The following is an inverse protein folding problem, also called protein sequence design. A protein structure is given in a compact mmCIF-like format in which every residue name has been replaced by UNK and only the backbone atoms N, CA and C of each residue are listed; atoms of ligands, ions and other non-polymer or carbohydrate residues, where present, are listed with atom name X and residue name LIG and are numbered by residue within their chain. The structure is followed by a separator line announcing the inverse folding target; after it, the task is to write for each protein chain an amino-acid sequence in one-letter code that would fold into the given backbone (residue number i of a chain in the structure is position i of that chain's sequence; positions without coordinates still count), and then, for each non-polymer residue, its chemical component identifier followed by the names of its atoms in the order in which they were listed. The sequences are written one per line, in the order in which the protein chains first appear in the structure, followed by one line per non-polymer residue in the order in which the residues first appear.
data_IF_847489580250
#
_entry.id   IF_847489580250
#
_cell.length_a   1.000
_cell.length_b   1.000
_cell.length_c   1.000
_cell.angle_alpha   90.00
_cell.angle_beta   90.00
_cell.angle_gamma   90.00
#
_symmetry.space_group_name_H-M   'P 1'
#
loop_
_entity.id
_entity.type
_entity.pdbx_description
1 polymer ?
#
# COMPACT_ATOMS: atom_id res chain seq x y z
N UNK A 1 -20.37 13.66 -36.87
CA UNK A 1 -19.57 12.40 -36.85
C UNK A 1 -19.86 12.14 -35.63
N UNK A 2 -20.71 10.72 -35.94
CA UNK A 2 -21.56 9.95 -34.70
C UNK A 2 -20.52 8.98 -34.25
N UNK A 3 -20.64 9.07 -32.44
CA UNK A 3 -19.82 7.78 -32.02
C UNK A 3 -20.85 6.09 -31.92
N UNK A 4 -19.75 5.67 -32.10
CA UNK A 4 -20.23 4.38 -31.78
C UNK A 4 -20.21 3.44 -30.83
N UNK A 5 -21.36 3.13 -29.96
CA UNK A 5 -21.48 2.34 -29.27
C UNK A 5 -21.35 1.07 -29.34
N UNK A 6 -20.28 0.57 -28.60
CA UNK A 6 -19.89 -0.70 -28.70
C UNK A 6 -20.50 -1.84 -27.52
N UNK A 7 -21.23 -2.48 -27.51
CA UNK A 7 -21.71 -3.47 -26.27
C UNK A 7 -20.61 -4.20 -25.82
N UNK A 8 -20.71 -4.71 -24.60
CA UNK A 8 -19.62 -5.54 -24.04
C UNK A 8 -20.09 -7.45 -24.78
N UNK A 9 -18.88 -7.87 -25.21
CA UNK A 9 -19.22 -9.71 -25.73
C UNK A 9 -19.65 -10.18 -24.25
N UNK A 10 -20.54 -10.70 -24.09
CA UNK A 10 -20.36 -11.91 -22.75
C UNK A 10 -19.77 -12.83 -23.38
N UNK A 11 -18.44 -13.17 -22.44
CA UNK A 11 -17.56 -14.18 -22.92
C UNK A 11 -17.90 -15.48 -22.04
N UNK A 12 -19.32 -16.25 -22.27
CA UNK A 12 -19.24 -17.17 -21.37
C UNK A 12 -19.73 -18.62 -22.78
N UNK A 13 -19.07 -18.73 -23.42
CA UNK A 13 -18.74 -19.88 -23.95
C UNK A 13 -17.62 -21.22 -23.58
N UNK A 14 -18.61 -22.11 -22.75
CA UNK A 14 -18.03 -23.46 -22.29
C UNK A 14 -18.68 -24.81 -22.65
N UNK A 15 -19.20 -24.72 -23.38
CA UNK A 15 -20.07 -25.70 -24.34
C UNK A 15 -18.98 -27.34 -23.77
N UNK A 16 -19.28 -27.87 -22.27
CA UNK A 16 -18.14 -28.82 -22.35
C UNK A 16 -19.24 -29.75 -22.34
N UNK A 17 -19.27 -30.48 -23.59
CA UNK A 17 -20.04 -31.66 -23.77
C UNK A 17 -19.14 -33.01 -23.16
N UNK A 18 -19.36 -33.67 -22.38
CA UNK A 18 -19.10 -35.09 -21.68
C UNK A 18 -19.81 -35.64 -22.77
N UNK A 19 -18.18 -36.33 -23.87
CA UNK A 19 -18.65 -37.62 -24.14
C UNK A 19 -19.18 -39.09 -23.20
N UNK A 20 -20.11 -39.29 -23.16
CA UNK A 20 -20.85 -40.44 -22.22
C UNK A 20 -20.05 -41.52 -22.70
N UNK A 21 -19.75 -42.92 -22.32
CA UNK A 21 -19.43 -43.72 -23.32
C UNK A 21 -20.33 -44.67 -23.34
N UNK A 22 -21.04 -44.83 -24.48
CA UNK A 22 -22.46 -46.22 -24.61
C UNK A 22 -21.82 -47.65 -24.33
N UNK A 23 -22.01 -47.86 -22.76
CA UNK A 23 -21.97 -49.49 -22.46
C UNK A 23 -22.80 -50.21 -22.85
N UNK A 24 -22.35 -51.34 -23.91
CA UNK A 24 -23.64 -52.10 -24.71
C UNK A 24 -24.14 -53.16 -23.63
N UNK A 25 -25.18 -53.37 -23.35
CA UNK A 25 -25.87 -53.70 -22.63
C UNK A 25 -25.83 -55.50 -22.72
N UNK A 26 -25.24 -56.63 -22.77
CA UNK A 26 -25.80 -57.76 -22.57
C UNK A 26 -24.96 -58.75 -21.98
N UNK A 27 -23.46 -58.87 -21.07
CA UNK A 27 -23.22 -59.81 -20.30
C UNK A 27 -23.26 -59.40 -18.98
N UNK A 28 -24.34 -59.65 -18.15
CA UNK A 28 -23.58 -59.29 -16.56
C UNK A 28 -24.90 -60.21 -15.74
N UNK A 29 -24.53 -61.17 -15.08
CA UNK A 29 -25.51 -61.69 -14.13
C UNK A 29 -26.12 -61.07 -13.12
N UNK A 30 -27.27 -60.76 -12.71
CA UNK A 30 -27.94 -59.69 -11.57
C UNK A 30 -27.20 -59.53 -10.35
N UNK A 31 -26.27 -60.75 -9.98
CA UNK A 31 -25.57 -60.90 -8.42
C UNK A 31 -24.17 -59.60 -8.54
N UNK A 32 -23.27 -59.39 -9.71
CA UNK A 32 -22.75 -58.67 -10.39
C UNK A 32 -22.78 -57.37 -9.74
N UNK A 33 -23.80 -57.12 -10.01
CA UNK A 33 -24.12 -55.53 -10.45
C UNK A 33 -24.59 -54.60 -9.02
N UNK A 34 -24.84 -55.43 -7.93
CA UNK A 34 -24.75 -54.47 -6.69
C UNK A 34 -23.94 -54.49 -6.12
N UNK A 35 -22.59 -55.14 -6.54
CA UNK A 35 -21.14 -55.25 -5.64
C UNK A 35 -20.37 -54.32 -6.60
N UNK A 36 -20.49 -54.04 -8.32
CA UNK A 36 -20.15 -52.57 -8.79
C UNK A 36 -20.34 -51.20 -8.41
N UNK A 37 -21.58 -50.94 -8.31
CA UNK A 37 -21.93 -49.54 -7.84
C UNK A 37 -21.82 -49.12 -6.20
N UNK A 38 -21.73 -50.33 -5.34
CA UNK A 38 -20.95 -49.88 -4.23
C UNK A 38 -19.12 -49.63 -4.37
N UNK A 39 -18.68 -49.95 -4.94
CA UNK A 39 -17.31 -49.88 -5.82
C UNK A 39 -17.13 -48.48 -6.58
N UNK A 40 -17.91 -47.68 -7.40
CA UNK A 40 -18.71 -47.21 -7.84
C UNK A 40 -18.51 -45.54 -6.99
N UNK A 41 -19.39 -45.66 -6.06
CA UNK A 41 -19.98 -44.34 -4.18
C UNK A 41 -19.02 -44.35 -3.79
N UNK A 42 -17.91 -45.85 -3.98
CA UNK A 42 -16.63 -45.50 -2.83
C UNK A 42 -15.56 -44.60 -3.43
N UNK A 43 -15.64 -43.85 -4.24
CA UNK A 43 -14.39 -43.39 -4.98
C UNK A 43 -14.53 -41.70 -5.50
N UNK A 44 -15.80 -41.34 -5.19
CA UNK A 44 -16.14 -39.97 -5.25
C UNK A 44 -16.13 -38.60 -4.04
N UNK A 45 -15.26 -39.80 -2.69
CA UNK A 45 -15.19 -38.59 -2.25
C UNK A 45 -13.30 -38.12 -1.95
N UNK A 46 -13.32 -37.47 -3.46
CA UNK A 46 -11.67 -37.31 -3.45
C UNK A 46 -11.94 -35.75 -2.78
N UNK A 47 -11.08 -35.61 -1.25
CA UNK A 47 -11.14 -34.63 -0.71
C UNK A 47 -10.33 -33.57 -1.18
N UNK A 48 -11.63 -32.61 -1.57
CA UNK A 48 -10.76 -31.58 -1.92
C UNK A 48 -10.45 -30.88 -0.82
N UNK A 49 -9.42 -31.11 -0.17
CA UNK A 49 -8.98 -30.23 1.44
C UNK A 49 -8.63 -28.73 0.83
N UNK A 50 -9.79 -27.95 1.01
CA UNK A 50 -9.55 -26.56 0.41
C UNK A 50 -8.62 -25.89 1.60
N UNK A 51 -7.76 -25.23 1.29
CA UNK A 51 -6.75 -23.90 2.00
C UNK A 51 -7.95 -22.90 1.96
N UNK A 52 -8.41 -22.65 2.45
CA UNK A 52 -9.44 -21.44 2.45
C UNK A 52 -10.00 -20.58 3.83
N UNK A 53 -9.04 -21.37 4.81
CA UNK A 53 -8.57 -20.74 6.16
C UNK A 53 -8.26 -19.09 5.96
N UNK A 54 -6.95 -19.46 5.02
CA UNK A 54 -6.27 -18.73 4.71
C UNK A 54 -6.42 -16.65 4.42
N UNK A 55 -7.35 -17.46 3.14
CA UNK A 55 -8.19 -15.90 2.67
C UNK A 55 -8.86 -14.75 3.36
N UNK A 56 -10.23 -15.57 4.25
CA UNK A 56 -10.87 -14.93 4.91
C UNK A 56 -9.62 -14.33 5.70
N UNK A 57 -8.92 -15.08 6.91
CA UNK A 57 -8.31 -14.27 7.62
C UNK A 57 -7.32 -13.26 7.00
N UNK A 58 -6.82 -13.45 5.75
CA UNK A 58 -5.83 -11.91 5.00
C UNK A 58 -7.15 -10.78 5.36
N UNK A 59 -7.98 -11.10 4.43
CA UNK A 59 -9.07 -10.17 3.91
C UNK A 59 -9.68 -9.47 5.49
N UNK A 60 -9.77 -10.21 6.87
CA UNK A 60 -10.58 -9.22 8.11
C UNK A 60 -9.19 -8.97 8.28
N UNK A 61 -7.72 -9.25 8.69
CA UNK A 61 -6.91 -8.37 8.66
C UNK A 61 -6.71 -7.19 8.00
N UNK A 62 -6.95 -7.02 6.43
CA UNK A 62 -6.69 -6.05 5.41
C UNK A 62 -7.60 -4.58 5.64
N UNK A 63 -8.67 -5.95 6.23
CA UNK A 63 -10.25 -4.61 6.79
C UNK A 63 -9.91 -3.72 7.91
N UNK A 64 -9.30 -4.49 8.80
CA UNK A 64 -8.94 -3.33 9.70
C UNK A 64 -7.58 -2.62 9.82
N UNK A 65 -6.32 -2.94 9.24
CA UNK A 65 -5.81 -2.05 9.24
C UNK A 65 -6.30 -0.96 7.99
N UNK A 66 -6.82 -1.01 7.41
CA UNK A 66 -7.11 -0.11 6.06
C UNK A 66 -8.20 0.82 7.27
N UNK A 67 -9.23 0.04 7.86
CA UNK A 67 -9.85 0.88 9.03
C UNK A 67 -9.09 2.12 9.66
N UNK A 68 -8.34 1.46 10.54
CA UNK A 68 -7.59 2.16 11.44
C UNK A 68 -6.41 3.35 10.53
N UNK A 69 -5.94 3.11 9.59
CA UNK A 69 -5.41 3.59 8.47
C UNK A 69 -6.35 4.99 7.85
N UNK A 70 -7.40 4.71 8.03
CA UNK A 70 -8.24 6.05 7.38
C UNK A 70 -8.21 6.46 8.83
N UNK A 71 -8.97 6.34 10.31
CA UNK A 71 -8.69 7.04 11.31
C UNK A 71 -7.28 7.84 11.53
N UNK A 72 -5.85 7.43 10.93
CA UNK A 72 -5.09 8.27 11.12
C UNK A 72 -4.89 9.82 9.98
N UNK A 73 -5.97 9.87 9.05
CA UNK A 73 -5.71 10.61 8.24
C UNK A 73 -6.26 12.18 8.50
N UNK A 74 -7.24 11.79 10.01
CA UNK A 74 -7.96 12.20 10.81
C UNK A 74 -7.00 13.24 12.13
N UNK A 75 -6.46 12.38 12.51
CA UNK A 75 -5.28 13.10 13.62
C UNK A 75 -4.15 13.54 12.65
N UNK A 76 -3.45 13.39 11.90
CA UNK A 76 -2.48 13.72 11.04
C UNK A 76 -2.81 15.02 10.95
N UNK A 77 -4.33 15.37 10.55
CA UNK A 77 -4.69 16.95 10.42
C UNK A 77 -4.20 17.62 11.28
N UNK A 78 -4.87 17.32 12.27
CA UNK A 78 -5.40 17.96 13.70
C UNK A 78 -3.92 17.96 14.35
N UNK A 79 -2.65 17.13 13.86
CA UNK A 79 -1.49 16.85 14.87
C UNK A 79 -0.73 18.63 14.06
N UNK A 80 -0.36 18.42 12.83
CA UNK A 80 -0.16 19.11 12.06
C UNK A 80 -0.42 20.57 11.82
N UNK A 81 -1.83 21.07 11.90
CA UNK A 81 -2.58 22.47 12.13
C UNK A 81 -1.84 22.71 13.35
N UNK A 82 -1.93 21.78 14.97
CA UNK A 82 -1.43 21.68 16.20
C UNK A 82 -0.14 22.50 15.87
N UNK A 83 0.76 21.90 15.34
CA UNK A 83 1.85 21.95 14.93
C UNK A 83 2.82 23.32 14.16
N UNK A 84 1.55 23.67 13.62
CA UNK A 84 1.50 24.56 12.66
C UNK A 84 1.52 26.04 13.47
N UNK A 85 0.89 26.22 14.46
CA UNK A 85 0.11 27.00 15.38
C UNK A 85 1.43 27.17 16.35
N UNK A 86 1.19 25.96 17.44
CA UNK A 86 2.55 25.99 18.42
C UNK A 86 3.99 25.98 18.34
N UNK A 87 4.54 25.92 17.38
CA UNK A 87 5.67 25.50 16.91
C UNK A 87 5.65 23.91 17.92
N UNK A 88 5.41 22.84 18.35
CA UNK A 88 5.51 21.65 19.14
C UNK A 88 4.48 20.91 18.87
N UNK A 89 4.93 19.71 18.95
CA UNK A 89 3.97 18.16 18.82
C UNK A 89 3.19 18.58 19.93
N UNK A 90 2.03 18.18 19.58
CA UNK A 90 0.67 17.92 20.95
C UNK A 90 1.17 16.30 21.88
N UNK A 91 0.60 16.43 22.61
CA UNK A 91 1.10 15.37 23.90
C UNK A 91 -0.03 14.58 24.69
N UNK A 92 -0.94 14.53 23.77
CA UNK A 92 -2.36 14.14 24.02
C UNK A 92 -3.30 14.51 23.30
N UNK A 93 -4.49 13.95 22.81
CA UNK A 93 -5.97 13.84 21.95
C UNK A 93 -6.58 15.18 22.96
N UNK A 94 -6.50 15.08 23.86
CA UNK A 94 -7.29 16.93 24.74
C UNK A 94 -6.78 18.32 23.57
N UNK A 95 -5.34 18.04 23.78
CA UNK A 95 -4.83 19.32 22.79
C UNK A 95 -5.13 19.88 21.93
N UNK A 96 -5.24 18.61 21.10
CA UNK A 96 -6.01 19.11 19.60
C UNK A 96 -7.36 18.71 19.84
N UNK A 97 -8.44 19.24 20.22
CA UNK A 97 -9.83 18.93 20.56
C UNK A 97 -10.19 17.43 19.77
N UNK A 98 -9.13 16.08 20.54
CA UNK A 98 -9.87 14.87 19.93
C UNK A 98 -10.65 14.41 21.04
N UNK A 99 -11.58 13.55 21.03
CA UNK A 99 -12.12 12.85 22.02
C UNK A 99 -11.08 11.85 22.25
N UNK A 100 -11.58 11.55 24.03
CA UNK A 100 -11.21 10.19 24.86
C UNK A 100 -10.82 9.49 24.10
N UNK A 101 -9.15 8.39 24.23
CA UNK A 101 -9.26 7.31 23.27
C UNK A 101 -10.31 6.17 23.23
N UNK A 102 -10.56 5.75 24.07
CA UNK A 102 -11.69 4.88 24.39
C UNK A 102 -13.09 5.33 23.74
N UNK A 103 -13.35 6.31 23.01
CA UNK A 103 -14.69 6.54 22.41
C UNK A 103 -14.33 6.59 21.13
N UNK A 104 -13.41 5.83 20.81
CA UNK A 104 -12.99 5.38 19.16
C UNK A 104 -13.09 3.71 19.28
N UNK A 105 -13.28 3.21 20.55
CA UNK A 105 -13.37 1.52 20.43
C UNK A 105 -14.60 0.83 19.79
N UNK A 106 -13.94 0.50 18.89
CA UNK A 106 -14.90 -0.18 17.60
C UNK A 106 -14.77 -1.68 17.74
N UNK A 107 -15.22 -2.76 16.44
CA UNK A 107 -15.13 -3.92 16.61
C UNK A 107 -13.32 -3.87 16.40
N UNK A 108 -13.29 -2.82 15.68
CA UNK A 108 -11.92 -3.09 14.82
C UNK A 108 -10.48 -2.90 15.54
N UNK A 109 -11.02 -1.51 16.46
CA UNK A 109 -10.01 -0.58 17.16
C UNK A 109 -10.27 -0.60 18.69
N UNK A 110 -9.33 -0.74 19.51
CA UNK A 110 -9.45 -0.35 20.72
C UNK A 110 -9.06 0.69 21.17
N UNK A 111 -8.33 1.19 20.68
CA UNK A 111 -7.91 3.21 21.09
C UNK A 111 -6.68 3.89 20.16
N UNK A 112 -7.60 5.30 19.75
CA UNK A 112 -6.79 5.97 19.23
C UNK A 112 -5.64 7.03 20.27
N UNK A 113 -4.82 7.45 20.24
CA UNK A 113 -3.80 8.15 21.22
C UNK A 113 -2.74 8.34 20.50
N UNK A 114 -2.92 10.23 21.08
CA UNK A 114 -1.40 11.44 20.48
C UNK A 114 -0.38 10.45 22.11
N UNK A 115 0.39 10.32 21.61
CA UNK A 115 1.67 9.94 22.91
C UNK A 115 2.90 11.40 22.54
N UNK A 116 3.78 11.35 23.64
CA UNK A 116 4.52 12.22 23.11
C UNK A 116 5.31 12.50 21.93
N UNK A 117 5.62 13.86 21.70
CA UNK A 117 6.19 14.13 20.15
C UNK A 117 4.96 13.54 19.27
N UNK A 118 3.97 14.21 19.53
CA UNK A 118 2.52 14.07 18.36
C UNK A 118 2.50 12.93 17.58
N UNK A 119 3.11 11.22 17.87
CA UNK A 119 3.08 10.16 17.81
C UNK A 119 1.74 9.59 18.04
N UNK A 120 0.72 9.21 17.01
CA UNK A 120 -0.35 8.71 16.57
C UNK A 120 -0.09 7.27 16.85
N UNK A 121 -1.06 7.10 17.75
CA UNK A 121 -0.86 5.15 18.23
C UNK A 121 -2.29 5.03 18.30
N UNK A 122 -2.40 3.72 17.75
CA UNK A 122 -4.12 2.96 16.91
C UNK A 122 -3.39 1.29 17.67
N UNK A 123 -4.34 1.07 18.95
CA UNK A 123 -4.26 -0.05 19.47
C UNK A 123 -5.55 -0.89 18.50
N UNK A 124 -5.35 -2.14 18.06
CA UNK A 124 -6.34 -2.80 17.54
C UNK A 124 -7.04 -4.15 18.22
N UNK A 125 -8.18 -3.84 18.36
CA UNK A 125 -8.94 -5.62 19.55
C UNK A 125 -8.43 -6.51 18.84
N UNK A 126 -7.97 -7.61 19.50
CA UNK A 126 -8.05 -9.11 19.38
C UNK A 126 -7.39 -9.12 17.82
N UNK A 127 -6.12 -8.93 17.37
CA UNK A 127 -5.50 -9.74 15.80
C UNK A 127 -5.51 -11.08 16.63
N UNK A 128 -6.39 -11.81 15.85
CA UNK A 128 -6.31 -13.66 16.12
C UNK A 128 -4.94 -14.16 16.20
N UNK A 129 -4.16 -13.71 15.83
CA UNK A 129 -2.49 -14.05 15.31
C UNK A 129 -1.62 -12.87 16.48
N UNK A 130 -1.94 -12.04 16.38
CA UNK A 130 -0.80 -10.90 17.07
C UNK A 130 -1.69 -10.17 18.16
N UNK A 131 -1.38 -10.76 19.73
CA UNK A 131 -2.16 -9.87 20.74
C UNK A 131 -1.35 -8.14 20.84
N UNK A 132 -2.35 -7.54 21.52
CA UNK A 132 -1.94 -5.65 21.19
C UNK A 132 -0.94 -5.41 19.91
N UNK A 133 -1.76 -5.98 18.58
CA UNK A 133 -1.15 -5.24 17.53
C UNK A 133 -1.85 -3.62 17.56
N UNK A 134 -0.57 -2.72 17.21
CA UNK A 134 -0.75 -1.64 16.84
C UNK A 134 0.39 -0.69 16.06
N UNK A 135 -0.38 0.02 15.24
CA UNK A 135 0.24 0.70 14.03
C UNK A 135 0.61 2.48 15.06
N UNK A 136 1.51 3.02 15.09
CA UNK A 136 2.19 4.51 14.98
C UNK A 136 2.55 5.06 14.00
N UNK A 137 2.08 6.15 13.71
CA UNK A 137 2.70 7.29 12.63
C UNK A 137 3.73 8.20 13.56
N UNK A 138 4.76 8.40 13.21
CA UNK A 138 5.39 8.94 13.57
C UNK A 138 5.78 10.19 12.76
N UNK A 139 5.52 11.65 13.47
CA UNK A 139 5.89 12.79 12.76
C UNK A 139 7.25 13.28 12.67
N UNK A 140 7.81 13.65 11.80
CA UNK A 140 9.14 14.34 11.57
C UNK A 140 8.78 15.67 10.81
N UNK A 141 9.92 17.05 11.47
CA UNK A 141 9.91 17.68 10.51
C UNK A 141 11.43 17.94 10.31
N UNK A 142 11.55 19.06 8.93
CA UNK A 142 12.40 18.91 8.03
C UNK A 142 13.17 20.28 8.54
N UNK A 143 14.18 20.56 8.39
CA UNK A 143 14.88 21.92 8.46
C UNK A 143 14.00 22.74 7.61
N UNK A 144 13.70 22.31 6.64
CA UNK A 144 12.48 23.25 5.51
C UNK A 144 11.50 23.70 6.48
N UNK A 145 10.76 23.00 7.41
CA UNK A 145 9.62 23.09 8.10
C UNK A 145 8.44 22.21 7.99
N UNK A 146 8.87 20.94 6.64
CA UNK A 146 7.93 20.26 5.83
C UNK A 146 7.73 18.88 6.99
N UNK A 147 6.56 18.51 7.00
CA UNK A 147 6.44 17.50 7.69
C UNK A 147 6.30 16.18 7.09
N UNK A 148 7.66 15.55 7.84
CA UNK A 148 6.75 13.86 7.32
C UNK A 148 6.25 12.76 7.92
N UNK A 149 5.30 11.89 7.92
CA UNK A 149 5.35 10.86 8.11
C UNK A 149 5.69 9.82 8.37
N UNK A 150 6.39 9.11 9.47
CA UNK A 150 6.54 7.32 9.37
C UNK A 150 5.90 6.30 9.90
N UNK A 151 5.54 5.65 9.00
CA UNK A 151 4.75 4.25 9.78
C UNK A 151 5.41 3.08 10.60
N UNK A 152 5.24 2.55 11.65
CA UNK A 152 5.84 1.98 12.20
C UNK A 152 4.26 1.20 12.60
N UNK A 153 4.70 -0.68 12.83
CA UNK A 153 3.72 -1.62 13.14
C UNK A 153 4.78 -2.73 13.86
N UNK A 154 3.65 -3.42 14.68
CA UNK A 154 4.24 -4.79 15.34
C UNK A 154 3.62 -5.89 14.62
N UNK A 155 3.04 -5.29 13.36
CA UNK A 155 1.88 -6.41 12.33
C UNK A 155 2.87 -7.11 11.72
N UNK A 156 2.85 -8.77 11.44
CA UNK A 156 3.62 -8.87 10.51
C UNK A 156 3.62 -8.92 9.11
N UNK A 157 4.24 -8.86 8.60
CA UNK A 157 3.33 -8.51 6.89
C UNK A 157 2.85 -7.36 6.57
N UNK A 158 3.23 -6.18 7.44
CA UNK A 158 2.15 -5.29 7.45
C UNK A 158 2.52 -4.27 6.07
N UNK A 159 3.41 -4.07 5.04
CA UNK A 159 4.03 -3.45 4.38
C UNK A 159 3.14 -4.21 2.98
N UNK A 160 2.73 -5.37 2.73
CA UNK A 160 1.83 -6.13 1.63
C UNK A 160 0.29 -5.04 1.99
N UNK A 161 0.02 -4.86 3.07
CA UNK A 161 -1.31 -4.14 2.89
C UNK A 161 -1.49 -2.62 3.08
N UNK A 162 0.26 -2.01 3.88
CA UNK A 162 0.41 -0.77 3.97
C UNK A 162 1.74 -0.61 3.36
N UNK A 163 2.00 -0.19 2.28
CA UNK A 163 3.51 -0.36 1.55
C UNK A 163 4.42 0.85 2.56
N UNK A 164 4.00 1.35 2.99
CA UNK A 164 4.26 2.50 3.73
C UNK A 164 4.90 2.69 5.32
N UNK A 165 4.59 1.19 5.33
CA UNK A 165 4.66 0.58 6.77
C UNK A 165 5.87 -0.20 7.29
N UNK A 166 6.98 0.50 7.70
CA UNK A 166 8.23 -0.84 8.40
C UNK A 166 7.44 -1.62 9.90
N UNK A 167 7.72 -2.91 9.32
CA UNK A 167 7.83 -3.64 10.49
C UNK A 167 8.59 -3.38 11.91
N UNK A 168 8.54 -3.20 12.97
CA UNK A 168 8.98 -3.07 14.12
C UNK A 168 8.46 -3.72 15.22
N UNK A 169 8.98 -4.74 16.09
CA UNK A 169 8.48 -5.59 17.41
C UNK A 169 9.14 -4.59 18.34
N UNK A 170 9.91 -3.37 18.62
CA UNK A 170 9.69 -2.61 19.38
C UNK A 170 10.14 -1.04 18.95
N UNK A 171 9.14 -0.27 18.87
CA UNK A 171 9.42 0.99 18.09
C UNK A 171 9.25 1.85 19.96
N UNK A 172 9.36 1.26 20.33
CA UNK A 172 10.23 2.60 21.67
C UNK A 172 11.24 2.61 21.86
N UNK A 173 12.38 1.19 21.26
CA UNK A 173 13.78 1.11 20.94
C UNK A 173 14.27 2.05 19.77
N UNK A 174 13.58 1.83 18.81
CA UNK A 174 13.89 2.70 17.45
C UNK A 174 13.62 4.10 18.06
N UNK A 175 12.56 4.72 18.36
CA UNK A 175 12.50 6.34 18.62
C UNK A 175 13.78 7.19 19.62
N UNK A 176 14.22 5.85 20.35
CA UNK A 176 15.34 6.57 21.17
C UNK A 176 16.54 6.40 20.62
N UNK A 177 16.92 5.41 19.45
CA UNK A 177 18.08 5.40 18.71
C UNK A 177 18.01 6.32 17.73
N UNK A 178 17.02 6.87 17.31
CA UNK A 178 17.23 7.49 16.17
C UNK A 178 16.67 9.08 16.26
N UNK A 179 17.09 9.14 17.79
CA UNK A 179 17.76 11.02 18.24
C UNK A 179 19.10 10.68 18.39
N UNK A 180 19.34 9.59 18.68
CA UNK A 180 20.85 9.35 18.61
C UNK A 180 21.83 9.71 17.61
N UNK A 181 21.10 9.43 16.18
CA UNK A 181 21.82 9.83 14.50
C UNK A 181 21.85 11.09 14.40
N UNK A 182 20.33 12.08 14.76
CA UNK A 182 20.07 13.13 14.60
C UNK A 182 20.93 13.96 15.46
N UNK A 183 21.50 13.66 16.58
CA UNK A 183 22.22 14.73 16.93
C UNK A 183 23.64 15.19 16.73
N UNK A 184 24.01 14.03 15.76
CA UNK A 184 25.39 13.96 15.40
C UNK A 184 25.62 15.18 14.15
N UNK A 185 24.84 15.56 13.84
CA UNK A 185 24.64 17.01 12.56
C UNK A 185 24.56 18.23 13.11
N UNK A 186 23.93 18.78 14.06
CA UNK A 186 23.69 19.74 14.39
C UNK A 186 24.85 20.75 15.14
N UNK A 187 25.69 21.39 13.74
CA UNK A 187 26.68 22.55 14.26
C UNK A 187 25.95 22.90 14.37
N UNK A 188 27.05 23.61 15.07
CA UNK A 188 26.13 25.69 15.92
C UNK A 188 26.75 26.81 14.88
N UNK A 189 26.42 26.59 14.23
CA UNK A 189 26.51 28.04 12.96
C UNK A 189 25.81 29.19 13.92
N UNK A 190 26.44 29.91 14.61
CA UNK A 190 26.40 31.17 14.90
C UNK A 190 25.13 32.12 14.10
N UNK A 191 24.60 32.50 15.19
CA UNK A 191 23.69 33.37 15.20
C UNK A 191 24.17 34.76 15.14
N UNK A 192 24.98 35.44 14.32
CA UNK A 192 25.06 36.59 14.11
C UNK A 192 24.87 37.32 12.95
N UNK A 193 23.90 38.47 12.61
CA UNK A 193 24.00 39.35 11.88
C UNK A 193 23.39 39.23 10.46
N UNK A 194 22.12 39.35 10.21
CA UNK A 194 21.73 39.62 9.07
C UNK A 194 20.13 40.78 9.16
N UNK A 195 20.48 42.22 9.50
CA UNK A 195 19.37 43.06 9.34
C UNK A 195 19.31 43.27 7.55
N UNK A 196 18.18 42.40 6.68
CA UNK A 196 17.61 42.31 5.66
C UNK A 196 16.69 43.40 5.17
N UNK A 197 16.37 44.31 4.92
CA UNK A 197 15.78 45.10 4.28
C UNK A 197 14.88 44.70 3.22
N UNK A 198 13.61 44.65 3.67
CA UNK A 198 12.18 44.30 3.00
C UNK A 198 12.81 44.45 1.30
N UNK A 199 11.89 43.19 0.20
CA UNK A 199 12.27 43.35 -1.25
C UNK A 199 11.27 42.02 -1.39
N UNK A 200 10.12 41.83 -1.84
CA UNK A 200 9.10 40.82 -1.97
C UNK A 200 9.48 40.24 -3.50
N UNK A 201 9.58 39.14 -3.84
CA UNK A 201 8.68 38.99 -4.49
C UNK A 201 7.99 36.91 -4.50
N UNK A 202 6.95 36.89 -4.06
CA UNK A 202 6.05 37.04 -4.73
C UNK A 202 6.41 35.77 -5.85
N UNK A 203 6.42 34.68 -5.72
CA UNK A 203 6.17 33.71 -7.26
C UNK A 203 6.06 32.20 -5.96
N UNK A 204 5.74 31.13 -4.92
CA UNK A 204 5.76 30.19 -5.19
C UNK A 204 4.11 29.36 -5.69
N UNK A 205 4.00 29.68 -6.78
CA UNK A 205 3.33 28.46 -7.35
C UNK A 205 3.86 27.08 -7.27
N UNK A 206 3.18 26.50 -6.60
CA UNK A 206 3.82 25.14 -6.59
C UNK A 206 2.88 24.95 -7.95
N UNK A 207 2.92 25.02 -9.30
CA UNK A 207 2.34 24.70 -9.98
C UNK A 207 3.83 23.19 -10.41
N UNK A 208 3.21 22.11 -9.88
CA UNK A 208 3.89 20.65 -10.96
C UNK A 208 4.10 21.02 -12.25
N UNK A 209 4.83 21.75 -12.53
CA UNK A 209 5.23 21.81 -13.79
C UNK A 209 5.42 20.50 -14.46
N UNK A 210 4.54 20.75 -15.67
CA UNK A 210 4.07 19.10 -16.42
C UNK A 210 5.12 18.71 -17.29
N UNK A 211 5.91 17.42 -16.47
CA UNK A 211 7.35 17.61 -17.16
C UNK A 211 7.55 16.49 -18.71
N UNK A 212 7.70 17.04 -19.56
CA UNK A 212 7.02 16.37 -21.01
C UNK A 212 7.84 14.86 -20.66
N UNK A 213 7.16 14.03 -21.74
CA UNK A 213 7.80 12.88 -21.43
C UNK A 213 8.99 12.54 -21.53
N UNK A 214 9.63 13.26 -23.10
CA UNK A 214 10.48 13.50 -23.27
C UNK A 214 11.70 13.63 -22.33
N UNK A 215 11.52 14.56 -20.92
CA UNK A 215 12.26 14.91 -20.74
C UNK A 215 12.37 14.52 -19.16
N UNK A 216 11.37 13.50 -18.96
CA UNK A 216 11.06 12.94 -17.71
C UNK A 216 11.95 11.48 -18.47
N UNK A 217 11.74 11.22 -19.99
CA UNK A 217 12.75 9.87 -20.15
C UNK A 217 13.93 9.85 -20.17
N UNK A 218 14.45 10.53 -20.48
CA UNK A 218 16.01 11.16 -20.11
C UNK A 218 16.67 11.00 -18.71
N UNK A 219 16.09 11.43 -17.70
CA UNK A 219 16.03 11.62 -16.56
C UNK A 219 15.98 9.99 -15.84
N UNK A 220 15.05 9.17 -16.61
CA UNK A 220 14.89 7.95 -16.31
C UNK A 220 16.05 7.03 -16.52
N UNK A 221 16.87 7.54 -17.90
CA UNK A 221 17.52 6.79 -18.67
C UNK A 221 19.30 6.82 -17.93
N UNK A 222 19.47 8.17 -17.68
CA UNK A 222 20.60 8.58 -16.66
C UNK A 222 20.71 8.00 -15.46
N UNK A 223 19.41 7.46 -14.47
CA UNK A 223 19.19 7.06 -12.99
C UNK A 223 19.60 5.51 -13.67
N UNK A 224 19.22 4.78 -14.87
CA UNK A 224 19.32 3.32 -15.15
C UNK A 224 20.35 3.01 -15.28
N UNK A 225 21.67 4.26 -16.46
CA UNK A 225 23.09 3.88 -16.33
C UNK A 225 23.51 4.13 -15.39
N UNK A 226 23.46 5.19 -14.32
CA UNK A 226 24.03 5.49 -13.12
C UNK A 226 23.73 4.75 -12.34
N UNK A 227 22.97 3.58 -12.48
CA UNK A 227 22.75 2.20 -11.24
C UNK A 227 23.69 1.02 -12.69
N UNK A 228 24.29 1.22 -13.46
CA UNK A 228 24.63 -0.11 -14.33
C UNK A 228 24.11 -1.03 -14.87
N UNK A 229 22.64 -0.48 -15.18
CA UNK A 229 21.87 -1.25 -16.00
C UNK A 229 21.97 -1.10 -16.94
N UNK A 230 22.24 -2.14 -18.40
CA UNK A 230 22.41 -2.13 -19.29
C UNK A 230 21.32 -3.08 -19.96
N UNK A 231 21.25 -2.67 -21.72
CA UNK A 231 20.36 -3.66 -22.21
C UNK A 231 18.97 -3.54 -22.21
N UNK A 232 18.18 -2.00 -21.68
CA UNK A 232 16.69 -1.86 -21.42
C UNK A 232 16.77 -0.85 -22.61
N UNK A 233 15.15 -0.63 -22.63
CA UNK A 233 14.48 0.44 -23.54
C UNK A 233 13.20 0.80 -23.14
N UNK A 234 13.01 2.12 -22.78
CA UNK A 234 12.18 3.23 -22.33
C UNK A 234 11.03 3.19 -23.66
N UNK A 235 9.78 2.66 -23.36
CA UNK A 235 8.79 3.30 -24.15
C UNK A 235 7.51 4.06 -23.48
N UNK A 236 7.53 5.27 -24.14
CA UNK A 236 6.08 6.03 -23.88
C UNK A 236 4.82 5.13 -24.59
N UNK A 237 3.60 4.94 -23.52
CA UNK A 237 2.70 4.41 -23.85
C UNK A 237 1.25 4.83 -23.61
N UNK A 238 0.40 5.26 -23.95
CA UNK A 238 -1.29 5.44 -23.60
C UNK A 238 -1.44 5.07 -22.25
N UNK A 239 -1.61 6.03 -21.47
CA UNK A 239 -2.61 5.10 -19.94
C UNK A 239 -3.66 3.88 -20.31
N UNK A 240 -3.70 3.68 -20.89
CA UNK A 240 -5.17 2.72 -21.70
C UNK A 240 -4.48 1.64 -22.42
N UNK A 241 -3.06 1.87 -22.90
CA UNK A 241 -2.37 0.65 -23.19
C UNK A 241 -1.90 -0.27 -21.80
N UNK A 242 -2.81 -1.99 -21.89
CA UNK A 242 -2.31 -2.75 -20.96
C UNK A 242 -1.14 -3.62 -21.46
N UNK A 243 -0.44 -3.52 -20.36
CA UNK A 243 1.21 -4.07 -20.89
C UNK A 243 1.90 -4.57 -19.88
N UNK A 244 2.53 -5.92 -19.73
CA UNK A 244 3.12 -6.67 -19.01
C UNK A 244 4.48 -6.03 -18.73
N UNK A 245 5.07 -5.22 -18.98
CA UNK A 245 6.19 -4.86 -18.98
C UNK A 245 5.85 -3.67 -17.34
N UNK A 246 6.61 -3.40 -17.15
CA UNK A 246 7.28 -2.68 -15.73
C UNK A 246 6.87 -0.88 -15.85
N UNK A 247 5.92 -0.11 -15.01
CA UNK A 247 6.05 1.11 -15.38
C UNK A 247 6.88 1.94 -14.25
N UNK A 248 7.83 2.69 -14.93
CA UNK A 248 8.63 3.62 -14.89
C UNK A 248 8.47 4.73 -14.20
N UNK A 249 7.12 5.82 -14.41
CA UNK A 249 6.51 6.31 -14.63
C UNK A 249 5.06 7.23 -14.92
N UNK A 250 4.73 8.73 -14.75
CA UNK A 250 3.94 9.12 -16.00
C UNK A 250 4.49 10.10 -15.98
N UNK A 251 3.82 10.80 -17.27
CA UNK A 251 4.35 12.66 -17.97
C UNK A 251 3.03 12.69 -18.36
N UNK A 252 3.43 14.46 -19.24
CA UNK A 252 2.15 14.87 -19.69
C UNK A 252 0.92 15.07 -18.77
N UNK A 253 1.12 15.22 -17.51
CA UNK A 253 -0.24 15.24 -16.61
C UNK A 253 -0.73 14.29 -16.13
N UNK A 254 -0.19 12.97 -16.63
CA UNK A 254 -0.40 10.99 -16.52
C UNK A 254 -1.42 10.88 -17.21
N UNK A 255 -1.45 11.90 -18.75
CA UNK A 255 -2.65 10.85 -20.16
C UNK A 255 -0.96 9.90 -20.47
N UNK A 256 -0.17 9.50 -20.12
CA UNK A 256 1.10 8.75 -21.05
C UNK A 256 1.63 8.38 -19.74
N UNK A 257 2.28 7.02 -20.18
CA UNK A 257 2.79 6.36 -18.66
C UNK A 257 4.49 5.70 -19.80
N UNK A 258 5.58 5.64 -18.38
CA UNK A 258 6.69 5.10 -19.76
C UNK A 258 6.95 3.27 -18.80
N UNK A 259 7.07 2.78 -19.80
CA UNK A 259 6.97 1.62 -19.46
C UNK A 259 8.32 1.18 -20.04
N UNK A 260 8.95 -0.10 -18.79
CA UNK A 260 10.80 -0.28 -18.93
C UNK A 260 10.10 -1.73 -19.34
N UNK A 261 11.56 -2.26 -20.58
CA UNK A 261 11.76 -3.13 -21.44
C UNK A 261 12.87 -3.71 -20.94
N UNK A 262 13.31 -4.86 -20.90
CA UNK A 262 14.30 -5.80 -20.34
C UNK A 262 14.72 -6.91 -21.47
N UNK A 263 15.92 -6.52 -21.64
CA UNK A 263 17.04 -7.52 -22.43
C UNK A 263 15.71 -7.26 -23.99
N UNK A 264 16.36 -5.71 -24.43
CA UNK A 264 15.98 -5.08 -25.83
C UNK A 264 17.27 -5.71 -26.30
N UNK A 265 16.60 -6.91 -27.40
CA UNK A 265 17.88 -6.96 -28.40
C UNK A 265 17.93 -5.86 -29.43
N UNK A 266 19.07 -5.39 -29.72
CA UNK A 266 19.35 -4.43 -30.79
C UNK A 266 19.41 -5.76 -31.82
N UNK A 267 18.57 -5.78 -32.85
CA UNK A 267 18.46 -6.64 -34.06
C UNK A 267 19.54 -5.29 -34.79
#
# INVERSE_FOLDING_TARGET
MTPHNRKPKNFFDSDMTYSIPRFSSNWMNARFFTLWIAALLGMSAVAYAEPTTNMEEQLSKFKRISYGLMEFSRYKVAVTEFFLVNAKFPSSNKQIGMPAAEKFRSDMIDSVNIESEGVIAINFLDFPTIPHAWIHLVPAVTETGQMHWHCVSNIPDIGRTAPDCDYDQNPLQTAVNSEADASIKATPALMSNLVIKSAIPEELNASASILSCAALQHTIEEKLLAKGIKNFKLNIVEKSHSSTAMNVGRCDGGKRKIIYLKNFRVE
#
